data_IF_656759614974
#
_entry.id   IF_656759614974
#
_cell.length_a   1.000
_cell.length_b   1.000
_cell.length_c   1.000
_cell.angle_alpha   90.00
_cell.angle_beta   90.00
_cell.angle_gamma   90.00
#
_symmetry.space_group_name_H-M   'P 1'
#
loop_
_entity.id
_entity.type
_entity.pdbx_description
1 polymer ?
#
# COMPACT_ATOMS: atom_id res chain seq x y z
N UNK A 1 19.93 21.34 -36.04
CA UNK A 1 18.37 20.72 -36.41
C UNK A 1 18.63 19.40 -35.55
N UNK A 2 18.01 19.31 -34.31
CA UNK A 2 17.61 17.58 -34.11
C UNK A 2 16.91 17.05 -34.58
N UNK A 3 17.70 15.90 -34.67
CA UNK A 3 17.08 14.31 -35.65
C UNK A 3 15.46 14.44 -34.35
N UNK A 4 14.65 14.47 -34.78
CA UNK A 4 13.21 13.16 -34.25
C UNK A 4 13.85 12.30 -33.25
N UNK A 5 12.96 11.61 -32.30
CA UNK A 5 13.42 10.47 -31.83
C UNK A 5 12.17 9.66 -33.03
N UNK A 6 13.63 7.83 -32.77
CA UNK A 6 13.11 7.15 -33.93
C UNK A 6 12.07 6.35 -33.05
N UNK A 7 10.60 6.26 -33.06
CA UNK A 7 9.92 5.65 -32.59
C UNK A 7 9.70 4.41 -32.52
N UNK A 8 10.45 3.51 -33.26
CA UNK A 8 11.12 1.89 -32.90
C UNK A 8 12.45 1.79 -31.87
N UNK A 9 12.84 2.81 -31.35
CA UNK A 9 14.22 2.36 -30.57
C UNK A 9 13.82 1.31 -29.64
N UNK A 10 14.42 -0.01 -29.39
CA UNK A 10 14.19 -0.35 -28.12
C UNK A 10 14.05 0.48 -26.65
N UNK A 11 15.42 1.50 -26.36
CA UNK A 11 15.00 2.12 -25.33
C UNK A 11 13.90 3.37 -25.39
N UNK A 12 13.55 3.76 -26.45
CA UNK A 12 12.24 4.31 -26.45
C UNK A 12 10.66 3.96 -25.83
N UNK A 13 11.21 2.60 -26.37
CA UNK A 13 9.86 1.58 -25.49
C UNK A 13 10.18 1.37 -24.46
N UNK A 14 11.25 1.11 -23.83
CA UNK A 14 11.25 0.66 -22.25
C UNK A 14 11.46 1.73 -21.42
N UNK A 15 11.57 3.01 -22.16
CA UNK A 15 11.34 4.20 -21.05
C UNK A 15 10.08 4.46 -21.24
N UNK A 16 9.11 4.34 -21.90
CA UNK A 16 7.62 4.22 -21.98
C UNK A 16 7.02 3.21 -20.98
N UNK A 17 7.43 2.31 -21.33
CA UNK A 17 6.75 0.95 -20.37
C UNK A 17 7.05 1.40 -19.35
N UNK A 18 8.69 1.61 -18.27
CA UNK A 18 8.35 1.85 -17.33
C UNK A 18 7.99 2.88 -17.09
N UNK A 19 7.50 4.05 -17.19
CA UNK A 19 6.47 4.98 -16.81
C UNK A 19 5.17 4.75 -16.86
N UNK A 20 4.76 3.75 -16.84
CA UNK A 20 3.25 3.27 -17.22
C UNK A 20 3.15 2.61 -15.85
N UNK A 21 1.98 3.17 -14.93
CA UNK A 21 1.35 3.02 -13.61
C UNK A 21 1.06 1.32 -13.53
N UNK A 22 0.72 0.73 -14.89
CA UNK A 22 0.48 -1.21 -14.80
C UNK A 22 1.96 -2.04 -14.53
N UNK A 23 2.90 -1.19 -15.31
CA UNK A 23 4.81 -1.53 -15.04
C UNK A 23 4.80 -2.24 -14.00
N UNK A 24 4.23 -0.42 -12.91
CA UNK A 24 5.14 -0.39 -12.25
C UNK A 24 3.94 -1.28 -10.79
N UNK A 25 2.77 -1.16 -10.88
CA UNK A 25 1.83 -1.98 -10.25
C UNK A 25 2.08 -3.83 -10.46
N UNK A 26 2.66 -4.24 -11.35
CA UNK A 26 2.92 -5.81 -11.84
C UNK A 26 4.00 -5.46 -11.46
N UNK A 27 5.26 -5.34 -11.37
CA UNK A 27 6.76 -4.82 -10.50
C UNK A 27 6.42 -5.50 -9.38
N UNK A 28 5.08 -4.54 -8.31
CA UNK A 28 5.61 -4.60 -7.15
C UNK A 28 4.50 -5.48 -6.52
N UNK A 29 3.57 -6.29 -7.61
CA UNK A 29 2.97 -6.94 -7.14
C UNK A 29 3.88 -8.80 -7.37
N UNK A 30 4.91 -9.05 -8.37
CA UNK A 30 5.55 -9.83 -8.88
C UNK A 30 6.54 -9.56 -7.29
N UNK A 31 6.87 -8.44 -6.46
CA UNK A 31 7.59 -8.34 -5.72
C UNK A 31 7.00 -9.00 -4.48
N UNK A 32 5.59 -8.53 -4.07
CA UNK A 32 4.98 -9.03 -3.00
C UNK A 32 4.84 -10.70 -3.41
N UNK A 33 4.38 -10.89 -4.24
CA UNK A 33 4.10 -12.56 -4.76
C UNK A 33 5.51 -13.48 -4.40
N UNK A 34 7.07 -12.67 -4.46
CA UNK A 34 8.14 -13.15 -4.05
C UNK A 34 8.20 -12.99 -2.14
N UNK A 35 8.42 -11.53 -2.00
CA UNK A 35 8.39 -12.04 -0.45
C UNK A 35 7.21 -12.63 0.00
N UNK A 36 5.92 -13.03 -0.11
CA UNK A 36 5.30 -14.26 0.51
C UNK A 36 5.86 -15.12 0.28
N UNK A 37 6.32 -15.86 -1.15
CA UNK A 37 7.06 -17.04 -1.21
C UNK A 37 8.53 -17.58 0.02
N UNK A 38 8.43 -16.43 0.18
CA UNK A 38 9.80 -16.07 1.66
C UNK A 38 9.37 -16.68 3.22
N UNK A 39 8.13 -15.81 3.16
CA UNK A 39 7.76 -15.85 4.26
C UNK A 39 6.58 -17.43 4.63
N UNK A 40 5.78 -18.07 3.76
CA UNK A 40 5.52 -19.13 3.65
C UNK A 40 6.55 -20.24 4.28
N UNK A 41 7.85 -20.10 3.64
CA UNK A 41 9.32 -21.24 4.45
C UNK A 41 9.04 -20.66 5.61
N UNK A 42 8.61 -19.66 6.17
CA UNK A 42 9.18 -19.34 7.45
C UNK A 42 7.75 -19.43 8.87
N UNK A 43 6.38 -20.56 7.95
CA UNK A 43 5.30 -20.28 9.03
C UNK A 43 4.33 -18.75 9.02
N UNK A 44 4.50 -18.66 7.96
CA UNK A 44 3.66 -17.13 7.89
C UNK A 44 1.94 -17.59 7.40
N UNK A 45 0.77 -17.14 7.44
CA UNK A 45 -0.40 -17.54 7.13
C UNK A 45 -0.43 -16.58 5.95
N UNK A 46 -1.45 -17.18 4.99
CA UNK A 46 -1.79 -17.23 3.71
C UNK A 46 -1.78 -15.35 3.27
N UNK A 47 -1.50 -15.02 2.37
CA UNK A 47 -1.28 -13.58 1.60
C UNK A 47 -0.64 -12.71 2.99
N UNK A 48 0.12 -12.99 3.32
CA UNK A 48 0.91 -11.75 4.55
C UNK A 48 2.25 -11.07 3.97
N UNK A 49 2.61 -11.63 2.39
CA UNK A 49 3.94 -11.19 2.21
C UNK A 49 4.60 -9.44 2.02
N UNK A 50 2.71 -9.01 1.72
CA UNK A 50 3.12 -7.82 2.04
C UNK A 50 1.86 -6.95 2.69
N UNK A 51 1.75 -6.09 3.59
CA UNK A 51 0.33 -5.58 4.15
C UNK A 51 0.34 -4.65 5.20
N UNK A 52 0.35 -3.83 4.77
CA UNK A 52 0.76 -2.41 5.79
C UNK A 52 -0.16 -2.68 6.36
N UNK A 53 -2.01 -2.27 6.48
CA UNK A 53 -2.36 -2.55 7.64
C UNK A 53 -2.19 -3.82 8.90
N UNK A 54 -1.99 -5.32 8.06
CA UNK A 54 -1.70 -6.45 9.15
C UNK A 54 -0.50 -5.67 10.00
N UNK A 55 0.73 -5.50 9.19
CA UNK A 55 2.00 -5.08 9.50
C UNK A 55 1.87 -3.99 10.86
N UNK A 56 1.42 -2.71 10.42
CA UNK A 56 0.77 -1.80 11.64
C UNK A 56 0.21 -2.51 12.42
N UNK A 57 -0.85 -3.06 12.41
CA UNK A 57 -1.39 -3.98 13.77
C UNK A 57 -0.36 -4.63 14.38
N UNK A 58 0.61 -6.07 14.02
CA UNK A 58 1.37 -6.47 14.81
C UNK A 58 2.72 -5.94 15.50
N UNK A 59 2.84 -4.48 14.74
CA UNK A 59 4.18 -3.74 15.22
C UNK A 59 3.28 -3.11 16.88
N UNK A 60 2.03 -2.20 15.74
CA UNK A 60 1.55 -1.87 17.42
C UNK A 60 1.45 -2.71 18.63
N UNK A 61 0.29 -4.19 18.19
CA UNK A 61 0.52 -4.64 19.27
C UNK A 61 1.71 -5.36 20.18
N UNK A 62 2.46 -5.62 19.13
CA UNK A 62 3.81 -6.05 19.61
C UNK A 62 4.48 -5.05 20.45
N UNK A 63 4.42 -3.97 20.44
CA UNK A 63 4.58 -2.64 20.82
C UNK A 63 4.50 -2.68 22.78
N UNK A 64 3.26 -2.46 22.44
CA UNK A 64 2.06 -2.95 23.05
C UNK A 64 2.12 -3.54 24.46
N UNK A 65 2.12 -5.33 24.00
CA UNK A 65 2.70 -6.72 24.75
C UNK A 65 3.86 -6.17 25.07
N UNK A 66 5.17 -5.83 24.92
CA UNK A 66 6.57 -5.50 26.21
C UNK A 66 6.23 -4.20 26.49
N UNK A 67 5.56 -3.64 26.34
CA UNK A 67 4.95 -1.76 26.77
C UNK A 67 4.20 -2.33 28.47
N UNK A 68 3.19 -2.67 28.20
CA UNK A 68 1.88 -3.31 29.39
C UNK A 68 2.07 -4.39 29.90
N UNK A 69 2.75 -5.98 29.59
CA UNK A 69 2.74 -7.08 29.64
C UNK A 69 1.92 -8.09 29.18
N UNK A 70 1.04 -7.04 28.03
CA UNK A 70 -0.19 -7.78 27.59
C UNK A 70 0.03 -8.78 26.39
N UNK A 71 -0.80 -9.49 26.37
CA UNK A 71 -0.91 -10.60 25.11
C UNK A 71 -1.72 -10.67 23.87
N UNK A 72 -1.39 -9.41 23.58
CA UNK A 72 -2.54 -9.32 22.42
C UNK A 72 -1.88 -10.21 21.00
N UNK A 73 -3.12 -10.55 20.22
CA UNK A 73 -3.02 -11.15 19.22
C UNK A 73 -1.68 -10.40 18.11
N UNK A 74 -0.78 -11.66 18.12
CA UNK A 74 -0.01 -11.02 16.89
C UNK A 74 0.32 -12.34 16.08
N UNK A 75 0.80 -11.68 14.45
CA UNK A 75 1.23 -12.98 13.38
C UNK A 75 2.17 -13.85 14.29
N UNK A 76 2.49 -15.49 13.79
CA UNK A 76 3.74 -16.43 13.95
C UNK A 76 4.77 -15.80 13.91
N UNK A 77 4.69 -15.04 12.74
CA UNK A 77 6.01 -13.99 11.65
C UNK A 77 6.59 -13.43 12.90
N UNK A 78 5.48 -12.75 13.26
CA UNK A 78 6.10 -11.29 14.09
C UNK A 78 6.58 -11.58 15.60
N UNK A 79 5.86 -12.62 16.16
CA UNK A 79 6.26 -13.45 17.22
C UNK A 79 8.07 -14.18 17.39
N UNK A 80 8.51 -14.28 16.14
CA UNK A 80 9.62 -14.67 15.97
C UNK A 80 10.82 -14.01 15.90
N UNK A 81 10.46 -12.33 16.25
CA UNK A 81 11.51 -11.39 16.43
C UNK A 81 12.63 -11.37 15.21
N UNK A 82 12.88 -12.12 14.42
CA UNK A 82 14.57 -12.16 13.43
C UNK A 82 13.95 -11.58 12.08
N UNK A 83 12.28 -11.54 11.99
CA UNK A 83 11.95 -10.50 10.82
C UNK A 83 10.75 -10.17 11.22
N UNK A 84 10.93 -8.82 11.82
CA UNK A 84 9.87 -8.04 11.71
C UNK A 84 9.60 -7.20 10.32
N UNK A 85 8.66 -7.38 10.15
CA UNK A 85 7.85 -7.78 8.59
C UNK A 85 7.56 -6.13 8.95
N UNK A 86 8.05 -5.16 9.14
CA UNK A 86 7.99 -3.80 8.86
C UNK A 86 7.67 -2.96 7.85
N UNK A 87 7.01 -3.80 6.81
CA UNK A 87 6.66 -3.23 5.61
C UNK A 87 6.28 -1.53 5.68
N UNK A 88 5.84 -1.02 6.48
CA UNK A 88 5.42 -0.34 7.09
C UNK A 88 6.39 1.03 7.36
N UNK A 89 8.04 0.71 7.71
CA UNK A 89 9.12 1.22 7.97
C UNK A 89 9.58 1.44 6.60
N UNK A 90 10.23 0.27 6.34
CA UNK A 90 10.19 -0.03 5.02
C UNK A 90 9.74 0.84 3.77
N UNK A 91 8.39 1.02 3.20
CA UNK A 91 7.87 1.78 3.13
C UNK A 91 8.41 3.46 2.74
N UNK A 92 8.21 3.93 4.59
CA UNK A 92 8.30 5.09 4.90
C UNK A 92 9.67 5.37 4.66
N UNK A 93 11.25 4.35 4.81
CA UNK A 93 12.16 4.98 4.35
C UNK A 93 12.59 5.09 3.03
N UNK A 94 11.94 4.40 2.29
CA UNK A 94 12.03 3.39 0.62
C UNK A 94 11.68 5.20 -0.07
N UNK A 95 10.52 5.52 0.34
CA UNK A 95 9.51 6.73 0.03
C UNK A 95 10.03 8.19 0.09
N UNK A 96 11.07 8.19 1.19
CA UNK A 96 11.62 9.32 1.87
C UNK A 96 13.12 9.36 1.28
N UNK A 97 13.83 8.48 0.85
CA UNK A 97 14.94 8.62 -0.09
C UNK A 97 14.46 8.46 -1.66
N UNK A 98 13.71 7.58 -2.17
CA UNK A 98 13.50 7.92 -3.36
C UNK A 98 13.03 9.81 -3.56
N UNK A 99 12.27 10.06 -2.59
CA UNK A 99 11.66 11.54 -2.63
C UNK A 99 12.81 12.67 -2.62
N UNK A 100 13.51 12.49 -1.60
CA UNK A 100 15.13 13.04 -1.45
C UNK A 100 16.67 12.56 -3.07
N UNK A 101 16.38 11.64 -3.13
CA UNK A 101 17.14 11.34 -4.79
C UNK A 101 16.81 12.40 -6.01
N UNK A 102 15.54 12.00 -5.95
CA UNK A 102 14.66 12.77 -7.00
C UNK A 102 14.61 14.45 -7.02
N UNK A 103 14.72 15.25 -5.53
CA UNK A 103 14.56 16.42 -5.42
C UNK A 103 12.98 16.73 -5.10
N UNK A 104 11.93 15.93 -4.59
CA UNK A 104 10.58 16.29 -4.82
C UNK A 104 10.15 16.36 -3.23
N UNK A 105 11.24 15.95 -2.70
CA UNK A 105 10.45 16.26 -0.86
C UNK A 105 10.18 17.72 -0.72
N UNK A 106 8.74 17.58 -0.78
CA UNK A 106 8.65 19.00 0.08
C UNK A 106 7.54 19.06 1.35
N UNK A 107 7.72 20.03 2.22
CA UNK A 107 6.77 19.80 3.74
C UNK A 107 5.55 20.38 3.41
N UNK A 108 4.36 19.74 2.86
CA UNK A 108 3.39 20.56 2.97
C UNK A 108 2.69 20.73 3.86
N UNK A 109 2.57 22.33 4.32
CA UNK A 109 1.46 22.76 5.70
C UNK A 109 0.00 23.04 5.29
N UNK A 110 -0.59 22.46 6.09
CA UNK A 110 -2.12 22.62 5.89
C UNK A 110 -2.98 23.12 7.11
N UNK A 111 -4.02 23.28 7.11
CA UNK A 111 -4.92 24.19 7.98
C UNK A 111 -5.43 22.71 9.20
N UNK A 112 -5.69 23.05 10.10
CA UNK A 112 -6.29 22.63 11.20
C UNK A 112 -7.51 21.57 10.90
N UNK A 113 -8.24 21.73 10.12
CA UNK A 113 -9.54 21.32 9.86
C UNK A 113 -9.31 20.30 8.88
N UNK A 114 -7.88 20.63 7.64
CA UNK A 114 -7.83 19.26 6.76
C UNK A 114 -6.50 18.32 7.63
N UNK A 115 -5.76 18.69 8.72
CA UNK A 115 -5.22 17.54 9.52
C UNK A 115 -6.03 16.81 10.24
N UNK A 116 -7.52 17.22 10.30
CA UNK A 116 -8.37 16.78 11.55
C UNK A 116 -8.95 15.81 10.39
N UNK A 117 -9.72 16.00 9.26
CA UNK A 117 -9.92 15.09 8.23
C UNK A 117 -9.22 14.01 7.84
N UNK A 118 -7.99 14.46 7.57
CA UNK A 118 -6.31 13.35 6.69
C UNK A 118 -6.50 12.20 8.02
N UNK A 119 -6.61 12.37 9.36
CA UNK A 119 -6.40 11.96 10.76
C UNK A 119 -7.32 10.90 10.56
N UNK A 120 -8.76 11.23 11.00
CA UNK A 120 -10.18 10.73 11.02
C UNK A 120 -10.43 9.79 9.98
N UNK A 121 -9.94 10.10 8.89
CA UNK A 121 -10.37 9.60 7.59
C UNK A 121 -8.90 8.51 7.37
N UNK A 122 -7.45 8.44 7.73
CA UNK A 122 -7.04 7.01 7.86
C UNK A 122 -7.51 6.21 9.24
N UNK A 123 -7.42 6.91 10.62
CA UNK A 123 -8.40 6.08 11.65
C UNK A 123 -9.52 5.09 10.88
N UNK A 124 -10.61 5.98 10.23
CA UNK A 124 -11.44 4.99 9.43
C UNK A 124 -11.30 4.00 8.90
N UNK A 125 -10.51 4.36 7.83
CA UNK A 125 -9.48 3.48 6.48
C UNK A 125 -8.61 2.34 7.49
N UNK A 126 -8.33 2.46 8.77
CA UNK A 126 -7.70 1.25 9.68
C UNK A 126 -8.49 0.19 9.85
N UNK A 127 -9.58 0.76 10.57
CA UNK A 127 -10.67 0.22 10.94
C UNK A 127 -10.98 -0.42 10.31
N UNK A 128 -11.64 0.02 9.12
CA UNK A 128 -12.24 -0.84 7.97
C UNK A 128 -11.66 -1.93 7.18
N UNK A 129 -9.97 -1.94 7.09
CA UNK A 129 -9.39 -2.32 6.72
C UNK A 129 -8.63 -3.84 7.80
N UNK A 130 -9.13 -4.04 8.72
CA UNK A 130 -9.28 -4.98 10.05
C UNK A 130 -10.61 -5.48 9.92
N UNK A 131 -11.81 -5.08 9.43
CA UNK A 131 -12.88 -5.57 9.47
C UNK A 131 -12.70 -6.34 8.63
N UNK A 132 -12.33 -6.17 7.28
CA UNK A 132 -12.38 -6.91 6.00
C UNK A 132 -11.03 -7.88 5.82
N UNK A 133 -9.80 -7.86 7.09
CA UNK A 133 -8.96 -8.29 7.06
C UNK A 133 -7.60 -8.55 6.09
N UNK A 134 -7.69 -6.48 5.67
CA UNK A 134 -6.61 -6.61 4.74
C UNK A 134 -6.42 -5.13 4.30
N UNK A 135 -5.25 -5.33 3.48
CA UNK A 135 -5.22 -3.92 2.68
C UNK A 135 -5.46 -4.45 1.27
N UNK A 136 -5.31 -4.10 -0.07
CA UNK A 136 -5.58 -4.02 -1.22
C UNK A 136 -4.24 -4.62 -1.69
N UNK A 137 -3.51 -4.90 -1.17
CA UNK A 137 -1.80 -5.50 -1.65
C UNK A 137 -2.50 -7.37 -0.92
N UNK A 138 -3.10 -7.31 0.31
CA UNK A 138 -3.62 -8.49 0.29
C UNK A 138 -4.33 -9.16 0.61
N UNK A 139 -5.86 -8.15 0.03
CA UNK A 139 -6.65 -9.11 -0.89
C UNK A 139 -6.46 -9.27 -2.14
N UNK A 140 -5.42 -9.11 -2.91
CA UNK A 140 -4.55 -9.10 -4.45
C UNK A 140 -4.49 -10.73 -4.05
N UNK A 141 -3.27 -10.83 -3.07
CA UNK A 141 -2.55 -12.02 -3.01
C UNK A 141 -3.54 -12.91 -2.64
N UNK A 142 -4.62 -12.61 -1.08
CA UNK A 142 -5.94 -13.70 -1.35
C UNK A 142 -6.53 -14.34 -3.05
N UNK A 143 -6.61 -13.06 -3.62
CA UNK A 143 -7.69 -13.57 -4.69
C UNK A 143 -6.95 -14.53 -5.57
N UNK A 144 -5.29 -14.32 -5.77
CA UNK A 144 -4.31 -15.33 -6.10
C UNK A 144 -4.33 -16.74 -5.68
N UNK A 145 -5.12 -16.89 -4.17
CA UNK A 145 -5.39 -18.45 -3.49
C UNK A 145 -6.45 -18.76 -3.89
N UNK A 146 -7.54 -18.21 -4.35
CA UNK A 146 -8.73 -18.66 -4.37
C UNK A 146 -9.59 -17.99 -3.77
N UNK A 147 -9.42 -17.02 -3.02
CA UNK A 147 -10.64 -16.41 -2.14
C UNK A 147 -11.28 -15.67 -3.00
N UNK A 148 -12.63 -15.61 -3.22
CA UNK A 148 -13.83 -14.94 -3.59
C UNK A 148 -14.13 -13.61 -2.93
N UNK A 149 -13.87 -13.72 -1.85
CA UNK A 149 -14.47 -12.87 -0.99
C UNK A 149 -13.03 -11.38 -1.04
N UNK A 150 -11.97 -12.16 -1.15
CA UNK A 150 -11.35 -10.87 -1.58
C UNK A 150 -11.15 -10.57 -2.74
N UNK A 151 -11.59 -11.15 -3.59
CA UNK A 151 -11.75 -10.48 -5.05
C UNK A 151 -12.98 -9.80 -5.27
N UNK A 152 -14.18 -9.96 -4.21
CA UNK A 152 -15.63 -9.01 -4.40
C UNK A 152 -15.10 -7.70 -3.88
N UNK A 153 -14.14 -7.88 -2.39
CA UNK A 153 -13.62 -6.74 -1.70
C UNK A 153 -13.04 -5.96 -2.68
N UNK A 154 -11.86 -6.40 -3.31
CA UNK A 154 -10.89 -5.02 -4.45
C UNK A 154 -11.71 -4.21 -5.50
N UNK A 155 -13.12 -5.43 -5.71
CA UNK A 155 -14.06 -4.78 -6.60
C UNK A 155 -14.43 -3.78 -5.94
N UNK A 156 -15.43 -4.11 -5.09
CA UNK A 156 -16.10 -2.96 -4.18
C UNK A 156 -14.86 -1.84 -3.84
N UNK A 157 -13.84 -2.05 -3.56
CA UNK A 157 -12.79 -0.64 -3.54
C UNK A 157 -12.53 0.37 -4.51
N UNK A 158 -12.25 -0.57 -5.65
CA UNK A 158 -12.46 0.26 -7.03
C UNK A 158 -13.70 0.70 -7.31
N UNK A 159 -14.69 0.34 -7.30
CA UNK A 159 -16.29 0.80 -6.89
C UNK A 159 -16.23 2.33 -6.12
N UNK A 160 -15.76 2.02 -5.42
CA UNK A 160 -15.29 3.16 -3.82
C UNK A 160 -15.09 4.21 -4.41
N UNK A 161 -13.75 3.74 -4.79
CA UNK A 161 -12.59 4.72 -5.61
C UNK A 161 -13.09 5.61 -6.46
N UNK A 162 -13.39 4.85 -7.30
CA UNK A 162 -14.45 5.66 -8.87
C UNK A 162 -15.43 6.11 -8.08
N UNK A 163 -16.35 6.31 -7.60
CA UNK A 163 -17.84 6.91 -6.90
C UNK A 163 -16.85 8.17 -6.15
N UNK A 164 -16.34 8.05 -5.22
CA UNK A 164 -15.04 9.25 -4.21
C UNK A 164 -14.23 9.94 -5.37
N UNK A 165 -14.06 10.02 -6.13
CA UNK A 165 -12.99 10.55 -7.22
C UNK A 165 -14.11 11.21 -8.07
N UNK A 166 -15.33 10.98 -8.40
CA UNK A 166 -16.35 11.46 -9.43
C UNK A 166 -17.02 12.57 -8.28
N UNK A 167 -17.60 12.27 -7.60
CA UNK A 167 -17.98 13.43 -6.64
C UNK A 167 -17.16 14.43 -5.92
N UNK A 168 -15.60 13.79 -6.08
CA UNK A 168 -14.50 14.78 -5.68
C UNK A 168 -14.35 16.46 -7.07
N UNK A 169 -14.41 15.40 -8.28
CA UNK A 169 -14.12 15.84 -9.63
C UNK A 169 -15.67 17.29 -9.44
N UNK A 170 -16.76 16.28 -9.39
CA UNK A 170 -17.66 17.34 -9.71
C UNK A 170 -18.42 18.49 -8.52
N UNK A 171 -17.47 18.20 -7.78
CA UNK A 171 -17.58 18.78 -6.67
C UNK A 171 -16.49 20.37 -6.37
N UNK A 172 -15.26 19.95 -7.28
CA UNK A 172 -14.51 21.03 -8.06
C UNK A 172 -14.80 21.85 -9.45
N UNK A 173 -15.89 21.30 -9.98
CA UNK A 173 -16.09 21.73 -11.21
C UNK A 173 -17.29 22.86 -10.68
N UNK A 174 -17.93 22.64 -9.52
CA UNK A 174 -19.48 23.36 -8.85
C UNK A 174 -18.56 24.91 -7.99
N UNK A 175 -17.34 24.31 -7.92
CA UNK A 175 -16.66 25.88 -7.02
C UNK A 175 -15.83 26.79 -7.91
N UNK A 176 -15.72 25.96 -9.03
CA UNK A 176 -14.95 26.58 -10.45
C UNK A 176 -15.93 27.45 -11.06
N UNK A 177 -17.39 27.23 -10.99
CA UNK A 177 -18.47 27.54 -12.09
C UNK A 177 -19.13 28.71 -11.14
#
# INVERSE_FOLDING_TARGET
>A
MAAAPDPTSLKDLLSRCSRHPAFLGALIGILAAFSQSLLISAGGPEAYGFCVACHTRDLVNGMTNIITGASLALAPISKNAILPVMSVVGVIIGAFLSAKVHKEHKIKKTDYQEYLIYFIGGFVVLQLAMVFGGCPYRAALRTGYGDITALLFIIMMGLGVIAGTLLMLRKAEKEMN
#
